data_IF_490169797058
#
_entry.id   IF_490169797058
#
_cell.length_a   1.000
_cell.length_b   1.000
_cell.length_c   1.000
_cell.angle_alpha   90.00
_cell.angle_beta   90.00
_cell.angle_gamma   90.00
#
_symmetry.space_group_name_H-M   'P 1'
#
loop_
_entity.id
_entity.type
_entity.pdbx_description
1 polymer ?
#
# COMPACT_ATOMS: atom_id res chain seq x y z
N UNK A 1 22.10 0.64 -2.33
CA UNK A 1 22.31 0.44 -1.07
C UNK A 1 21.17 0.59 -0.17
N UNK A 2 21.58 1.25 1.05
CA UNK A 2 19.96 1.19 1.97
C UNK A 2 18.78 2.41 1.86
N UNK A 3 19.00 3.15 0.76
CA UNK A 3 18.46 3.92 0.29
C UNK A 3 17.45 3.21 -0.66
N UNK A 4 18.52 2.53 -1.57
CA UNK A 4 17.05 1.71 -2.47
C UNK A 4 15.25 0.61 -1.70
N UNK A 5 16.41 0.05 -0.70
CA UNK A 5 15.89 -0.92 -0.22
C UNK A 5 14.42 -0.32 0.74
N UNK A 6 15.27 0.85 1.05
CA UNK A 6 14.18 1.92 1.86
C UNK A 6 12.83 2.18 0.87
N UNK A 7 13.39 2.76 -0.18
CA UNK A 7 12.43 3.42 -1.01
C UNK A 7 11.30 1.85 -1.29
N UNK A 8 12.09 1.14 -1.85
CA UNK A 8 10.66 -0.16 -2.33
C UNK A 8 10.27 -0.20 -1.27
N UNK A 9 10.55 -0.34 0.13
CA UNK A 9 9.85 -0.96 1.45
C UNK A 9 8.67 -0.15 1.59
N UNK A 10 9.00 1.90 1.40
CA UNK A 10 7.74 2.25 1.18
C UNK A 10 6.93 2.15 0.34
N UNK A 11 7.68 1.84 -0.58
CA UNK A 11 6.31 1.70 -2.07
C UNK A 11 5.41 0.70 -2.02
N UNK A 12 6.26 -0.58 -1.19
CA UNK A 12 5.25 -1.50 -1.00
C UNK A 12 4.55 -1.62 0.14
N UNK A 13 4.73 -0.79 1.04
CA UNK A 13 3.79 -0.49 1.74
C UNK A 13 2.38 0.12 1.58
N UNK A 14 2.97 1.24 0.85
CA UNK A 14 2.25 2.42 0.41
C UNK A 14 0.99 1.34 -0.40
N UNK A 15 1.74 0.74 -1.28
CA UNK A 15 0.52 0.19 -2.09
C UNK A 15 -0.26 -0.65 -1.47
N UNK A 16 0.38 -1.32 -0.72
CA UNK A 16 -0.33 -2.76 0.29
C UNK A 16 -1.79 -1.67 0.77
N UNK A 17 -1.28 -0.34 1.26
CA UNK A 17 -2.23 0.09 2.05
C UNK A 17 -3.43 0.59 1.12
N UNK A 18 -2.92 1.24 0.33
CA UNK A 18 -4.01 1.40 -0.84
C UNK A 18 -4.93 0.42 -1.44
N UNK A 19 -4.61 -0.33 -1.86
CA UNK A 19 -5.46 -1.38 -2.15
C UNK A 19 -6.44 -1.96 -1.34
N UNK A 20 -5.57 -2.09 0.16
CA UNK A 20 -6.50 -2.65 1.47
C UNK A 20 -7.88 -1.65 1.64
N UNK A 21 -7.21 -0.36 1.22
CA UNK A 21 -8.43 0.89 1.51
C UNK A 21 -9.16 1.03 0.42
N UNK A 22 -8.83 0.65 -0.59
CA UNK A 22 -10.07 0.35 -1.97
C UNK A 22 -10.72 -0.78 -1.77
N UNK A 23 -10.02 -1.85 -1.66
CA UNK A 23 -11.18 -3.29 -1.09
C UNK A 23 -12.34 -2.97 -0.11
N UNK A 24 -11.50 -2.26 1.10
CA UNK A 24 -12.61 -2.19 1.96
C UNK A 24 -13.43 -1.20 1.69
N UNK A 25 -13.54 0.50 1.08
CA UNK A 25 -14.34 1.31 1.05
C UNK A 25 -15.15 0.72 0.12
N UNK A 26 -14.39 -0.02 -0.97
CA UNK A 26 -15.95 -0.55 -1.90
C UNK A 26 -16.39 -1.74 -1.51
N UNK A 27 -15.72 -2.74 -0.76
CA UNK A 27 -16.37 -3.71 0.19
C UNK A 27 -17.71 -2.50 0.94
N UNK A 28 -17.13 -1.95 1.26
CA UNK A 28 -18.21 -1.33 2.71
C UNK A 28 -19.20 -0.83 2.15
N UNK A 29 -19.28 -0.08 1.16
CA UNK A 29 -20.35 0.36 0.47
C UNK A 29 -20.76 -0.86 0.14
N UNK A 30 -20.66 -1.54 -0.54
CA UNK A 30 -21.23 -2.69 -0.68
C UNK A 30 -21.99 -3.09 -0.08
#
# INVERSE_FOLDING_TARGET
>A
AALSITLLFVVMIALVVYVKNVNKGSAGHG
#
